data_IF_111281653350
#
_entry.id   IF_111281653350
#
_cell.length_a   1.000
_cell.length_b   1.000
_cell.length_c   1.000
_cell.angle_alpha   90.00
_cell.angle_beta   90.00
_cell.angle_gamma   90.00
#
_symmetry.space_group_name_H-M   'P 1'
#
loop_
_entity.id
_entity.type
_entity.pdbx_description
1 polymer ?
#
# COMPACT_ATOMS: atom_id res chain seq x y z
N UNK A 1 -7.47 -15.64 2.50
CA UNK A 1 -6.40 -15.88 3.05
C UNK A 1 -5.75 -14.93 3.94
N UNK A 2 -5.60 -15.57 5.41
CA UNK A 2 -4.80 -14.25 6.42
C UNK A 2 -3.34 -14.09 6.30
N UNK A 3 -2.66 -12.94 6.39
CA UNK A 3 -1.25 -13.38 6.23
C UNK A 3 -0.80 -13.63 7.48
N UNK A 4 0.36 -14.29 7.44
CA UNK A 4 0.67 -15.10 8.83
C UNK A 4 2.16 -14.68 8.72
N UNK A 5 2.78 -13.70 10.00
CA UNK A 5 4.49 -14.01 10.53
C UNK A 5 4.59 -14.35 11.53
N UNK A 6 5.72 -15.36 11.91
CA UNK A 6 6.19 -15.77 13.05
C UNK A 6 5.19 -16.39 13.78
N UNK A 7 4.02 -17.07 13.19
CA UNK A 7 2.97 -17.71 13.68
C UNK A 7 1.68 -16.87 14.23
N UNK A 8 1.77 -15.35 14.23
CA UNK A 8 0.84 -14.22 14.07
C UNK A 8 -0.15 -14.43 12.98
N UNK A 9 -1.40 -14.50 13.32
CA UNK A 9 -2.02 -14.20 11.71
C UNK A 9 -2.65 -12.98 12.14
N UNK A 10 -2.46 -11.93 11.06
CA UNK A 10 -2.48 -10.47 10.32
C UNK A 10 -4.04 -10.47 10.02
N UNK A 11 -4.37 -9.11 10.30
CA UNK A 11 -5.90 -8.70 9.52
C UNK A 11 -5.12 -8.15 8.48
N UNK A 12 -5.14 -8.19 7.22
CA UNK A 12 -5.37 -7.07 6.19
C UNK A 12 -6.42 -6.23 6.26
N UNK A 13 -6.06 -5.20 6.48
CA UNK A 13 -7.00 -4.02 5.57
C UNK A 13 -6.54 -3.47 4.72
N UNK A 14 -5.93 -3.67 3.36
CA UNK A 14 -5.79 -3.19 2.44
C UNK A 14 -6.78 -2.03 1.26
N UNK A 15 -5.75 -0.95 1.43
CA UNK A 15 -6.24 0.50 1.22
C UNK A 15 -7.11 0.54 -0.58
N UNK A 16 -8.54 0.01 -0.48
CA UNK A 16 -8.51 -0.02 -2.29
C UNK A 16 -9.00 1.38 -2.94
N UNK A 17 -7.45 1.91 -3.56
CA UNK A 17 -7.33 3.20 -3.77
C UNK A 17 -7.47 2.94 -5.43
N UNK A 18 -8.58 3.91 -5.40
CA UNK A 18 -9.22 3.88 -7.55
C UNK A 18 -8.30 4.47 -8.23
N UNK A 19 -8.02 4.27 -9.29
CA UNK A 19 -7.22 4.61 -10.14
C UNK A 19 -7.92 5.65 -11.16
N UNK A 20 -7.87 6.30 -12.20
CA UNK A 20 -7.68 6.66 -13.24
C UNK A 20 -6.83 5.57 -14.53
N UNK A 21 -7.21 4.98 -15.58
CA UNK A 21 -6.22 4.44 -16.64
C UNK A 21 -5.14 5.20 -17.25
N UNK A 22 -4.28 5.88 -16.60
CA UNK A 22 -2.85 6.83 -17.50
C UNK A 22 -2.86 6.21 -18.52
N UNK A 23 -1.82 7.05 -19.38
CA UNK A 23 -1.50 6.62 -20.39
C UNK A 23 -0.13 5.60 -20.62
N UNK A 24 0.35 5.30 -21.82
CA UNK A 24 1.67 4.49 -21.58
C UNK A 24 2.85 5.52 -21.43
N UNK A 25 3.55 5.18 -20.38
CA UNK A 25 4.67 5.92 -20.20
C UNK A 25 5.97 5.36 -20.89
N UNK A 26 5.77 4.14 -21.31
CA UNK A 26 6.95 3.47 -21.69
C UNK A 26 6.68 2.18 -21.70
N UNK A 27 8.16 1.25 -22.43
CA UNK A 27 7.81 0.13 -22.27
C UNK A 27 8.82 -0.44 -21.42
N UNK A 28 8.60 -1.50 -20.07
CA UNK A 28 9.16 -2.38 -18.87
C UNK A 28 9.30 -3.29 -19.66
N UNK A 29 10.25 -4.12 -19.74
CA UNK A 29 10.86 -5.34 -20.06
C UNK A 29 10.24 -5.91 -21.73
N UNK A 30 9.73 -4.81 -22.91
CA UNK A 30 9.32 -5.23 -23.81
C UNK A 30 7.92 -5.09 -24.06
N UNK A 31 6.98 -4.81 -22.52
CA UNK A 31 5.42 -4.93 -22.46
C UNK A 31 5.22 -3.43 -22.43
N UNK A 32 4.36 -2.71 -22.92
CA UNK A 32 3.80 -1.34 -22.25
C UNK A 32 3.10 -1.01 -20.74
N UNK A 33 4.17 0.03 -20.39
CA UNK A 33 4.26 -0.03 -18.80
C UNK A 33 3.25 1.49 -18.88
N UNK A 34 1.81 1.73 -18.24
CA UNK A 34 0.91 2.51 -17.99
C UNK A 34 1.02 3.07 -16.02
N UNK A 35 1.13 4.28 -16.39
CA UNK A 35 1.11 5.06 -15.05
C UNK A 35 -0.11 5.25 -14.81
N UNK A 36 -0.49 4.87 -13.77
CA UNK A 36 -1.97 5.14 -13.51
C UNK A 36 -1.89 5.86 -12.15
N UNK A 37 -3.06 6.85 -12.30
CA UNK A 37 -2.95 8.54 -11.19
C UNK A 37 -4.16 7.70 -10.03
N UNK A 38 -3.60 8.21 -8.79
CA UNK A 38 -5.08 8.03 -8.08
C UNK A 38 -6.62 8.38 -8.51
N UNK A 39 -7.18 8.43 -8.26
CA UNK A 39 -8.70 9.27 -9.05
C UNK A 39 -8.78 10.33 -7.84
N UNK A 40 -8.63 10.30 -6.67
CA UNK A 40 -8.85 10.86 -5.37
C UNK A 40 -7.79 10.88 -4.29
N UNK A 41 -6.61 12.03 -4.19
CA UNK A 41 -5.89 11.64 -3.22
C UNK A 41 -6.34 10.92 -2.00
N UNK A 42 -5.15 10.09 -2.05
CA UNK A 42 -5.50 8.61 -0.88
C UNK A 42 -5.73 9.88 0.91
N UNK A 43 -6.80 9.86 1.37
CA UNK A 43 -6.67 10.43 2.99
C UNK A 43 -4.99 9.83 4.12
N UNK A 44 -4.22 10.59 4.42
CA UNK A 44 -2.91 10.38 5.16
C UNK A 44 -3.74 9.48 6.35
N UNK A 45 -3.88 8.12 6.69
CA UNK A 45 -4.09 7.58 7.95
C UNK A 45 -3.08 7.48 9.34
N UNK A 46 -4.02 8.17 10.14
CA UNK A 46 -2.96 8.52 11.38
C UNK A 46 -2.27 7.47 11.98
N UNK A 47 -0.80 8.56 12.25
CA UNK A 47 0.13 7.98 12.74
C UNK A 47 -0.12 6.42 13.56
N UNK A 48 0.45 5.18 13.02
CA UNK A 48 0.32 4.18 14.19
C UNK A 48 0.70 3.94 15.06
N UNK A 49 0.55 4.19 16.10
CA UNK A 49 1.15 4.20 17.07
C UNK A 49 1.97 2.33 17.59
N UNK A 50 3.37 2.66 16.94
CA UNK A 50 4.29 0.97 16.69
C UNK A 50 4.66 1.25 18.02
N UNK A 51 4.82 -0.65 18.27
CA UNK A 51 5.73 -0.38 19.81
C UNK A 51 6.54 -1.66 19.32
N UNK A 52 8.10 -1.33 19.35
CA UNK A 52 9.07 -2.51 19.24
C UNK A 52 9.29 -2.43 20.63
N UNK A 53 9.75 -4.30 21.32
CA UNK A 53 10.53 -4.28 22.63
C UNK A 53 10.45 -3.05 23.83
N UNK A 54 8.72 -2.86 23.74
CA UNK A 54 8.54 -2.08 25.04
C UNK A 54 8.68 -0.21 24.52
N UNK A 55 9.59 0.04 23.37
CA UNK A 55 10.28 1.38 22.51
C UNK A 55 8.68 1.49 21.93
N UNK A 56 8.09 2.99 22.05
CA UNK A 56 7.04 3.37 21.23
C UNK A 56 7.65 3.97 20.09
N UNK A 57 7.37 4.29 18.69
CA UNK A 57 7.64 4.66 17.52
C UNK A 57 6.38 5.18 17.16
N UNK A 58 6.76 6.69 16.37
CA UNK A 58 5.70 7.07 15.26
C UNK A 58 6.26 7.27 14.16
N UNK A 59 5.32 6.66 13.06
CA UNK A 59 5.22 6.73 11.82
C UNK A 59 4.82 7.52 10.80
#
# INVERSE_FOLDING_TARGET
MKLSFRGIQYESHPSNVEVVEGRVGGLYRGSPWKLHQPKQTPKRTAQRQMTYRGVRYQG
#
